data_IF_973781950226
#
_entry.id   IF_973781950226
#
_cell.length_a   1.000
_cell.length_b   1.000
_cell.length_c   1.000
_cell.angle_alpha   90.00
_cell.angle_beta   90.00
_cell.angle_gamma   90.00
#
_symmetry.space_group_name_H-M   'P 1'
#
loop_
_entity.id
_entity.type
_entity.pdbx_description
1 polymer ?
#
# COMPACT_ATOMS: atom_id res chain seq x y z
N UNK A 1 -30.07 -36.60 9.67
CA UNK A 1 -28.77 -36.32 10.04
C UNK A 1 -28.06 -36.67 8.65
N UNK A 2 -28.16 -37.50 7.81
CA UNK A 2 -27.78 -37.87 6.58
C UNK A 2 -27.89 -36.80 5.37
N UNK A 3 -29.08 -36.25 5.18
CA UNK A 3 -29.94 -35.05 4.60
C UNK A 3 -29.18 -33.85 4.36
N UNK A 4 -28.59 -33.39 6.01
CA UNK A 4 -28.39 -32.31 6.12
C UNK A 4 -26.52 -32.35 5.69
N UNK A 5 -25.97 -33.30 5.92
CA UNK A 5 -24.54 -33.57 5.74
C UNK A 5 -24.57 -33.62 4.08
N UNK A 6 -25.39 -33.76 3.31
CA UNK A 6 -25.74 -34.15 1.63
C UNK A 6 -25.55 -32.19 1.47
N UNK A 7 -26.22 -32.11 2.18
CA UNK A 7 -26.98 -30.29 1.78
C UNK A 7 -25.24 -29.80 1.68
N UNK A 8 -25.46 -29.58 2.92
CA UNK A 8 -24.17 -28.74 3.80
C UNK A 8 -22.87 -29.05 2.70
N UNK A 9 -22.85 -29.99 2.32
CA UNK A 9 -21.36 -30.86 1.35
C UNK A 9 -21.84 -30.08 -0.18
N UNK A 10 -22.69 -29.89 -0.67
CA UNK A 10 -23.49 -29.04 -1.72
C UNK A 10 -23.23 -27.61 -1.90
N UNK A 11 -23.65 -27.26 -0.55
CA UNK A 11 -23.19 -25.91 -0.45
C UNK A 11 -21.91 -25.28 -0.55
N UNK A 12 -21.61 -26.17 0.18
CA UNK A 12 -19.55 -25.66 0.84
C UNK A 12 -19.15 -26.01 -1.27
N UNK A 13 -19.61 -27.00 -2.02
CA UNK A 13 -19.30 -27.01 -3.43
C UNK A 13 -19.56 -25.96 -4.31
N UNK A 14 -20.90 -25.31 -4.16
CA UNK A 14 -21.69 -24.16 -4.37
C UNK A 14 -20.66 -23.09 -4.49
N UNK A 15 -20.01 -22.97 -2.55
CA UNK A 15 -19.42 -21.37 -2.74
C UNK A 15 -17.74 -21.47 -3.25
N UNK A 16 -17.35 -22.87 -3.17
CA UNK A 16 -15.83 -22.94 -3.85
C UNK A 16 -15.99 -22.35 -4.83
N UNK A 17 -16.99 -22.66 -5.92
CA UNK A 17 -17.48 -22.47 -7.63
C UNK A 17 -17.53 -20.95 -7.46
N UNK A 18 -18.77 -20.66 -6.66
CA UNK A 18 -18.62 -18.93 -7.05
C UNK A 18 -17.50 -17.90 -6.37
N UNK A 19 -16.61 -18.62 -5.50
CA UNK A 19 -15.42 -17.47 -5.29
C UNK A 19 -14.50 -18.23 -6.34
N UNK A 20 -14.53 -19.18 -7.00
CA UNK A 20 -13.44 -19.23 -8.21
C UNK A 20 -13.53 -18.30 -9.25
N UNK A 21 -15.45 -18.46 -9.55
CA UNK A 21 -15.83 -17.81 -10.70
C UNK A 21 -15.77 -16.07 -10.21
N UNK A 22 -15.64 -15.46 -9.33
CA UNK A 22 -15.48 -14.20 -8.27
C UNK A 22 -14.05 -14.07 -8.57
N UNK A 23 -12.76 -14.72 -8.44
CA UNK A 23 -11.12 -14.69 -8.78
C UNK A 23 -11.17 -14.56 -10.23
N UNK A 24 -11.48 -14.92 -11.04
CA UNK A 24 -11.26 -15.20 -12.57
C UNK A 24 -11.80 -13.89 -13.05
N UNK A 25 -12.97 -13.61 -12.63
CA UNK A 25 -13.83 -12.05 -12.92
C UNK A 25 -12.71 -10.81 -12.67
N UNK A 26 -12.41 -11.25 -11.57
CA UNK A 26 -11.34 -10.37 -11.16
C UNK A 26 -10.08 -10.27 -12.09
N UNK A 27 -9.60 -11.04 -12.16
CA UNK A 27 -8.56 -11.13 -12.90
C UNK A 27 -8.34 -10.78 -14.48
N UNK A 28 -9.76 -10.98 -14.98
CA UNK A 28 -10.48 -10.74 -16.45
C UNK A 28 -10.61 -8.96 -16.06
N UNK A 29 -11.76 -8.52 -15.61
CA UNK A 29 -11.07 -7.61 -14.83
C UNK A 29 -10.08 -6.36 -14.70
N UNK A 30 -8.84 -7.17 -14.29
CA UNK A 30 -7.08 -6.55 -14.14
C UNK A 30 -6.90 -6.54 -15.26
N UNK A 31 -6.68 -7.52 -15.77
CA UNK A 31 -5.99 -7.89 -17.40
C UNK A 31 -6.61 -6.36 -18.75
N UNK A 32 -7.92 -6.28 -18.06
CA UNK A 32 -9.03 -5.33 -19.00
C UNK A 32 -8.21 -4.05 -18.82
N UNK A 33 -8.02 -4.00 -17.62
CA UNK A 33 -8.09 -2.44 -17.08
C UNK A 33 -6.54 -2.07 -17.12
N UNK A 34 -5.26 -3.40 -17.43
CA UNK A 34 -4.45 -3.36 -18.02
C UNK A 34 -4.14 -3.09 -19.54
N UNK A 35 -4.41 -3.38 -20.28
CA UNK A 35 -4.71 -3.13 -21.59
C UNK A 35 -4.87 -2.08 -22.46
N UNK A 36 -5.90 -0.77 -21.59
CA UNK A 36 -6.29 0.19 -21.67
C UNK A 36 -5.37 1.39 -20.66
N UNK A 37 -4.60 0.98 -20.12
CA UNK A 37 -3.26 1.82 -19.55
C UNK A 37 -1.62 2.23 -20.50
N UNK A 38 -1.71 1.77 -21.79
CA UNK A 38 -0.62 2.24 -22.78
C UNK A 38 -0.70 3.55 -22.42
N UNK A 39 0.36 4.52 -22.30
CA UNK A 39 0.16 5.90 -22.69
C UNK A 39 0.22 6.19 -23.84
N UNK A 40 -0.96 7.28 -24.48
CA UNK A 40 -0.85 7.35 -26.04
C UNK A 40 1.03 8.22 -25.80
N UNK A 41 1.75 7.50 -27.00
CA UNK A 41 3.08 8.71 -27.16
C UNK A 41 2.78 9.92 -27.64
N UNK A 42 3.55 10.94 -26.45
CA UNK A 42 3.35 12.67 -26.67
C UNK A 42 3.20 13.41 -25.45
N UNK A 43 2.85 12.81 -24.73
CA UNK A 43 2.73 13.27 -23.13
C UNK A 43 3.69 14.27 -23.08
N UNK A 44 3.13 15.43 -22.96
CA UNK A 44 3.55 16.67 -21.62
C UNK A 44 4.26 16.01 -20.46
N UNK A 45 5.77 15.73 -20.72
CA UNK A 45 6.58 14.79 -19.52
C UNK A 45 7.13 15.79 -18.05
N UNK A 46 5.95 15.74 -17.21
CA UNK A 46 6.57 16.79 -15.91
C UNK A 46 7.72 16.56 -15.45
N UNK A 47 8.70 17.84 -15.34
CA UNK A 47 9.68 17.59 -15.29
C UNK A 47 9.87 18.09 -13.69
N UNK A 48 10.39 17.41 -12.67
CA UNK A 48 10.25 17.59 -10.97
C UNK A 48 11.78 18.24 -10.75
N UNK A 49 11.38 19.10 -10.17
CA UNK A 49 12.75 19.96 -9.57
C UNK A 49 13.55 19.07 -8.47
N UNK A 50 12.95 18.02 -7.79
CA UNK A 50 13.16 16.96 -6.62
C UNK A 50 12.58 15.52 -6.52
N UNK A 51 13.44 14.61 -6.12
CA UNK A 51 12.34 13.28 -5.94
C UNK A 51 11.16 13.81 -4.82
N UNK A 52 11.14 14.99 -4.08
CA UNK A 52 10.00 15.20 -3.04
C UNK A 52 8.89 15.78 -3.84
N UNK A 53 9.37 16.81 -4.82
CA UNK A 53 7.95 16.97 -5.55
C UNK A 53 7.21 16.09 -6.60
N UNK A 54 7.94 15.53 -6.81
CA UNK A 54 7.58 14.21 -7.83
C UNK A 54 6.52 13.14 -6.89
N UNK A 55 7.22 12.74 -5.79
CA UNK A 55 6.29 12.13 -5.39
C UNK A 55 5.33 12.75 -4.48
N UNK A 56 5.53 13.38 -3.90
CA UNK A 56 4.12 14.64 -3.63
C UNK A 56 2.73 14.82 -4.99
N UNK A 57 3.40 15.03 -5.56
CA UNK A 57 2.62 14.83 -7.28
C UNK A 57 2.12 13.54 -7.27
N UNK A 58 2.74 12.65 -7.58
CA UNK A 58 2.00 11.34 -7.08
C UNK A 58 1.08 10.28 -6.46
N UNK A 59 1.41 10.94 -5.18
CA UNK A 59 0.64 10.68 -3.92
C UNK A 59 -0.77 11.40 -4.21
N UNK A 60 -0.60 12.96 -4.22
CA UNK A 60 -1.46 13.40 -5.01
C UNK A 60 -3.17 12.82 -5.97
N UNK A 61 -1.60 12.74 -6.99
CA UNK A 61 -3.07 12.14 -8.08
C UNK A 61 -3.40 10.82 -7.58
N UNK A 62 -2.50 9.64 -7.08
CA UNK A 62 -3.00 8.77 -6.78
C UNK A 62 -4.49 8.79 -5.68
N UNK A 63 -4.50 9.76 -4.63
CA UNK A 63 -5.40 10.16 -4.15
C UNK A 63 -6.68 10.91 -5.34
N UNK A 64 -6.56 11.87 -6.07
CA UNK A 64 -7.22 12.71 -6.95
C UNK A 64 -8.35 11.33 -7.84
N UNK A 65 -7.09 9.82 -7.79
CA UNK A 65 -7.64 9.05 -9.10
C UNK A 65 -8.65 7.97 -8.29
N UNK A 66 -8.37 7.76 -6.73
CA UNK A 66 -9.30 7.02 -5.70
C UNK A 66 -10.40 7.64 -5.52
N UNK A 67 -10.36 8.56 -5.20
CA UNK A 67 -11.53 9.25 -4.42
C UNK A 67 -12.25 10.22 -5.23
N UNK A 68 -13.70 10.13 -5.15
CA UNK A 68 -14.57 11.34 -5.59
C UNK A 68 -14.35 12.79 -5.10
N UNK A 69 -14.85 13.95 -5.64
CA UNK A 69 -14.74 15.37 -4.82
C UNK A 69 -15.27 15.11 -3.78
N UNK A 70 -16.35 14.21 -3.72
CA UNK A 70 -17.39 13.85 -2.58
C UNK A 70 -16.39 13.13 -1.36
N UNK A 71 -16.17 12.34 -2.02
CA UNK A 71 -15.50 10.83 -0.94
C UNK A 71 -13.82 11.96 -0.46
N UNK A 72 -13.35 12.84 -1.27
CA UNK A 72 -12.17 13.67 -0.35
C UNK A 72 -12.46 14.33 0.40
N UNK A 73 -13.81 14.79 0.73
CA UNK A 73 -14.24 15.43 2.09
C UNK A 73 -14.26 14.15 3.32
N UNK A 74 -14.16 13.24 3.14
CA UNK A 74 -14.59 11.77 4.28
C UNK A 74 -13.61 11.72 4.58
N UNK A 75 -11.98 11.26 3.25
CA UNK A 75 -11.22 10.90 3.42
C UNK A 75 -10.24 11.74 3.01
N UNK A 76 -9.68 12.67 3.70
CA UNK A 76 -8.72 14.29 3.35
C UNK A 76 -7.31 13.78 3.60
N UNK A 77 -7.23 13.82 2.15
CA UNK A 77 -5.09 13.49 2.28
C UNK A 77 -4.38 15.34 3.16
N UNK A 78 -4.52 13.94 4.25
CA UNK A 78 -3.89 14.63 5.41
C UNK A 78 -2.02 15.56 4.72
N UNK A 79 -1.42 16.34 5.95
CA UNK A 79 -0.20 17.01 5.66
C UNK A 79 0.84 15.39 6.01
N UNK A 80 1.84 15.36 5.40
CA UNK A 80 2.67 14.54 5.38
C UNK A 80 4.22 14.64 4.49
N UNK A 81 5.14 14.41 5.72
CA UNK A 81 6.80 14.50 5.47
C UNK A 81 7.06 13.33 4.46
N UNK A 82 8.18 13.86 4.01
CA UNK A 82 8.66 12.55 2.95
C UNK A 82 10.55 12.76 3.34
N UNK A 83 10.68 11.48 3.80
CA UNK A 83 12.08 11.43 4.18
C UNK A 83 12.71 11.40 2.78
N UNK A 84 14.42 11.81 3.39
CA UNK A 84 15.42 11.63 1.94
C UNK A 84 15.38 10.62 1.06
N UNK A 85 14.93 9.58 1.51
CA UNK A 85 15.29 8.15 0.91
C UNK A 85 14.16 7.32 -0.06
N UNK A 86 12.67 8.30 0.61
CA UNK A 86 11.14 7.88 -0.20
C UNK A 86 11.65 7.29 -1.48
N UNK A 87 11.77 8.66 -2.45
CA UNK A 87 11.64 8.81 -3.68
C UNK A 87 12.63 8.14 -4.19
N UNK A 88 13.87 7.72 -3.53
CA UNK A 88 14.38 7.16 -4.54
C UNK A 88 14.74 5.86 -4.71
N UNK A 89 14.18 5.35 -3.17
CA UNK A 89 13.63 3.63 -3.40
C UNK A 89 12.34 3.65 -3.97
N UNK A 90 11.24 4.46 -4.68
CA UNK A 90 10.56 3.85 -5.19
C UNK A 90 11.13 4.44 -6.99
N UNK A 91 11.50 4.93 -7.07
CA UNK A 91 11.97 5.15 -8.38
C UNK A 91 12.97 3.76 -9.04
N UNK A 92 13.21 2.86 -8.00
CA UNK A 92 14.15 1.88 -8.16
C UNK A 92 12.74 0.70 -8.42
N UNK A 93 11.83 0.85 -8.47
CA UNK A 93 11.11 -0.18 -8.52
C UNK A 93 10.40 0.07 -10.11
N UNK A 94 9.99 -1.12 -10.93
CA UNK A 94 9.61 -1.05 -11.75
C UNK A 94 7.59 -0.10 -12.12
N UNK A 95 6.97 0.32 -13.05
CA UNK A 95 6.05 1.12 -13.15
C UNK A 95 5.08 0.61 -12.37
N UNK A 96 4.65 -0.44 -12.23
CA UNK A 96 3.11 -1.46 -11.83
C UNK A 96 3.71 -1.41 -10.40
N UNK A 97 4.65 -1.26 -9.81
CA UNK A 97 4.93 -1.79 -8.29
C UNK A 97 4.72 -0.23 -7.75
N UNK A 98 5.33 0.59 -8.33
CA UNK A 98 4.84 2.08 -8.20
C UNK A 98 3.35 2.49 -7.98
N UNK A 99 3.07 2.22 -8.78
CA UNK A 99 1.12 2.46 -8.63
C UNK A 99 0.91 1.55 -7.56
N UNK A 100 1.76 0.38 -7.10
CA UNK A 100 0.90 0.05 -5.55
C UNK A 100 1.13 0.84 -4.56
N UNK A 101 2.40 1.24 -4.42
CA UNK A 101 3.23 2.42 -3.39
C UNK A 101 1.92 3.24 -3.74
N UNK A 102 2.00 4.19 -4.49
CA UNK A 102 0.99 5.05 -4.23
C UNK A 102 -0.23 5.10 -3.75
N UNK A 103 -1.20 3.93 -4.00
CA UNK A 103 -2.25 3.49 -3.34
C UNK A 103 -1.95 3.44 -1.96
N UNK A 104 -0.77 2.43 -1.46
CA UNK A 104 -0.48 2.25 -0.35
C UNK A 104 0.05 3.72 0.37
N UNK A 105 0.76 4.55 0.15
CA UNK A 105 1.13 6.26 0.95
C UNK A 105 -0.03 6.25 0.82
N UNK A 106 -1.53 6.61 -0.01
CA UNK A 106 -3.24 7.39 0.42
C UNK A 106 -3.02 6.86 1.30
N UNK A 107 -3.14 5.60 1.74
CA UNK A 107 -3.86 4.50 2.48
C UNK A 107 -3.25 4.95 4.20
N UNK A 108 -1.70 5.04 4.08
CA UNK A 108 -1.11 5.76 4.93
C UNK A 108 -1.58 7.09 5.38
N UNK A 109 -1.47 8.28 4.21
CA UNK A 109 -1.91 9.34 4.52
C UNK A 109 -2.96 9.91 4.82
N UNK A 110 -4.61 9.15 4.36
CA UNK A 110 -5.76 9.09 4.56
C UNK A 110 -5.85 8.26 6.28
N UNK A 111 -4.72 7.71 6.92
CA UNK A 111 -4.96 7.18 8.12
C UNK A 111 -5.91 5.87 8.27
N UNK A 112 -6.46 5.63 6.71
CA UNK A 112 -6.54 3.99 6.59
C UNK A 112 -6.20 2.59 6.66
N UNK A 113 -4.72 2.79 6.84
CA UNK A 113 -3.42 2.18 7.49
C UNK A 113 -3.80 1.42 8.72
N UNK A 114 -4.60 2.06 9.86
CA UNK A 114 -5.60 1.74 10.85
C UNK A 114 -6.19 0.90 11.17
N UNK A 115 -6.94 0.84 10.09
CA UNK A 115 -8.29 0.13 9.78
C UNK A 115 -8.72 -0.84 8.71
N UNK A 116 -7.10 -0.64 7.88
CA UNK A 116 -7.34 -1.77 6.76
C UNK A 116 -6.54 -2.84 7.18
N UNK A 117 -6.89 -4.15 7.40
CA UNK A 117 -6.26 -5.46 7.48
C UNK A 117 -5.07 -5.82 6.09
N UNK A 118 -5.86 -5.12 5.19
CA UNK A 118 -4.90 -6.04 3.95
C UNK A 118 -3.95 -4.94 4.14
N UNK A 119 -3.53 -3.71 4.80
CA UNK A 119 -2.40 -3.25 4.63
C UNK A 119 -0.89 -3.85 5.73
N UNK A 120 -1.58 -4.85 6.62
CA UNK A 120 -1.18 -5.86 7.86
C UNK A 120 -0.26 -4.56 8.52
N UNK A 121 -0.44 -3.30 9.05
CA UNK A 121 0.91 -2.60 9.46
C UNK A 121 0.55 -2.72 10.46
N UNK A 122 1.98 -2.57 11.14
CA UNK A 122 2.81 -3.41 12.41
C UNK A 122 3.65 -2.23 12.45
N UNK A 123 4.25 -2.43 13.66
CA UNK A 123 5.70 -1.85 14.39
C UNK A 123 6.75 -2.53 13.53
N UNK A 124 7.52 -1.49 13.14
CA UNK A 124 9.22 -2.58 12.46
C UNK A 124 10.05 -2.94 14.09
N UNK A 125 10.32 -3.52 14.27
CA UNK A 125 10.92 -4.00 15.68
C UNK A 125 12.45 -4.53 15.32
N UNK A 126 12.79 -3.82 15.91
CA UNK A 126 14.81 -3.82 16.48
C UNK A 126 15.12 -5.41 15.94
N UNK A 127 14.52 -6.11 16.23
CA UNK A 127 15.05 -7.46 15.60
C UNK A 127 13.71 -8.41 15.65
N UNK A 128 13.84 -9.62 14.97
CA UNK A 128 12.92 -11.02 14.82
C UNK A 128 11.94 -11.51 16.01
N UNK A 129 13.12 -11.29 17.05
CA UNK A 129 12.85 -12.05 18.53
C UNK A 129 11.56 -11.02 18.70
N UNK A 130 10.81 -11.86 19.12
CA UNK A 130 9.11 -11.64 19.54
C UNK A 130 8.88 -10.66 20.22
N UNK A 131 9.60 -10.65 21.62
CA UNK A 131 9.39 -9.65 22.22
C UNK A 131 10.50 -8.37 22.17
N UNK A 132 11.07 -8.40 20.82
CA UNK A 132 12.01 -7.25 20.56
C UNK A 132 11.24 -6.18 20.69
N UNK A 133 12.09 -4.99 20.80
CA UNK A 133 11.22 -3.25 21.02
C UNK A 133 10.94 -2.93 19.93
N UNK A 134 10.08 -1.84 19.19
CA UNK A 134 9.52 -1.06 18.41
C UNK A 134 10.94 -0.01 18.40
N UNK A 135 11.34 -0.27 16.68
CA UNK A 135 12.04 0.79 15.94
C UNK A 135 11.46 2.08 16.46
N UNK A 136 12.21 3.49 17.48
CA UNK A 136 11.74 4.77 17.89
C UNK A 136 13.02 5.19 17.35
N UNK A 137 12.66 6.87 16.62
CA UNK A 137 13.78 7.35 16.62
C UNK A 137 13.95 8.26 17.76
N UNK A 138 15.32 8.47 18.02
CA UNK A 138 16.01 8.59 19.33
C UNK A 138 15.58 10.75 19.55
N UNK A 139 15.88 10.94 18.65
CA UNK A 139 15.47 12.76 18.06
C UNK A 139 13.94 13.41 18.77
N UNK A 140 13.06 12.32 17.81
CA UNK A 140 11.73 12.90 18.13
C UNK A 140 10.82 12.27 18.49
N UNK A 141 10.94 10.56 18.95
CA UNK A 141 10.15 9.73 19.61
C UNK A 141 9.32 8.62 18.26
N UNK A 142 9.96 8.98 17.14
CA UNK A 142 8.93 9.49 16.25
C UNK A 142 9.24 7.59 16.38
N UNK A 143 8.04 6.55 16.05
CA UNK A 143 7.85 5.21 15.77
C UNK A 143 7.60 5.08 14.83
N UNK A 144 8.84 3.96 13.92
CA UNK A 144 8.80 3.30 12.99
C UNK A 144 7.90 2.08 12.75
N UNK A 145 6.96 2.17 10.91
CA UNK A 145 5.83 1.18 11.05
C UNK A 145 6.30 0.75 9.66
N UNK A 146 5.44 -0.27 9.37
CA UNK A 146 5.65 -1.18 8.34
C UNK A 146 4.35 -1.53 7.79
N UNK A 147 4.14 -1.51 6.55
CA UNK A 147 3.13 -1.48 5.79
C UNK A 147 3.21 -2.61 4.26
N UNK A 148 2.24 -3.60 4.19
CA UNK A 148 2.26 -4.45 2.96
C UNK A 148 2.68 -3.52 1.66
N UNK A 149 2.58 -3.33 0.65
CA UNK A 149 2.68 -2.86 -0.61
C UNK A 149 2.47 -4.06 -1.48
N UNK A 150 3.02 -5.62 -1.24
CA UNK A 150 2.77 -6.50 -1.66
C UNK A 150 2.07 -7.96 -0.92
N UNK A 151 1.24 -8.52 -0.79
CA UNK A 151 1.19 -9.38 -0.31
C UNK A 151 1.39 -11.05 -1.55
N UNK A 152 1.91 -12.14 -0.42
CA UNK A 152 1.85 -13.32 -1.29
C UNK A 152 3.02 -13.38 -2.56
N UNK A 153 4.09 -13.15 -2.51
CA UNK A 153 4.86 -13.22 -3.71
C UNK A 153 5.78 -13.17 -3.12
N UNK A 154 7.04 -13.81 -3.65
CA UNK A 154 8.58 -13.86 -3.30
C UNK A 154 8.90 -12.37 -3.26
N UNK A 155 10.00 -12.15 -2.04
CA UNK A 155 10.41 -10.49 -2.23
C UNK A 155 9.13 -9.51 -1.86
N UNK A 156 8.04 -9.73 -1.65
CA UNK A 156 7.33 -9.01 -1.50
C UNK A 156 7.84 -6.96 -0.92
N UNK A 157 6.89 -6.37 -1.49
CA UNK A 157 7.68 -5.00 -0.80
C UNK A 157 6.86 -4.58 0.65
N UNK A 158 7.40 -4.25 1.08
CA UNK A 158 7.01 -3.35 2.35
C UNK A 158 7.01 -1.73 2.18
N UNK A 159 6.49 -0.84 2.77
CA UNK A 159 6.87 0.40 2.69
C UNK A 159 6.64 0.48 4.39
N UNK A 160 7.88 1.34 4.86
CA UNK A 160 8.31 1.86 5.95
C UNK A 160 7.74 3.51 6.27
N UNK A 161 7.23 3.82 7.31
CA UNK A 161 7.13 5.45 7.33
C UNK A 161 7.32 5.37 9.22
N UNK A 162 7.66 6.27 9.73
CA UNK A 162 7.94 7.04 10.97
C UNK A 162 6.30 7.99 10.95
N UNK A 163 5.49 7.37 12.66
CA UNK A 163 4.42 8.28 12.99
C UNK A 163 5.02 8.98 13.82
N UNK A 164 4.64 10.28 13.51
CA UNK A 164 5.87 11.28 14.42
C UNK A 164 4.47 11.34 15.67
N UNK A 165 4.85 11.85 16.82
CA UNK A 165 3.98 12.07 18.43
C UNK A 165 2.85 12.76 18.11
N UNK A 166 2.45 13.40 17.07
CA UNK A 166 1.13 14.38 16.83
C UNK A 166 0.76 13.77 15.90
N UNK A 167 0.83 12.17 15.62
CA UNK A 167 0.21 11.92 14.55
C UNK A 167 0.32 12.01 12.97
N UNK A 168 1.11 12.77 12.42
CA UNK A 168 2.38 13.32 10.98
C UNK A 168 2.57 11.98 11.16
N UNK A 169 2.49 11.52 9.59
CA UNK A 169 3.48 10.62 9.17
C UNK A 169 4.42 10.96 8.24
N UNK A 170 5.63 10.41 8.56
CA UNK A 170 6.48 10.64 7.35
C UNK A 170 7.06 9.89 6.62
N UNK A 171 7.27 9.55 5.44
CA UNK A 171 7.55 8.40 4.46
C UNK A 171 8.56 8.27 4.63
N UNK A 172 9.61 6.67 4.92
CA UNK A 172 10.70 6.49 4.72
C UNK A 172 11.44 5.89 3.39
N UNK A 173 11.29 4.98 3.40
CA UNK A 173 11.39 3.98 2.10
C UNK A 173 10.33 2.84 1.53
N UNK A 174 10.74 2.27 0.60
CA UNK A 174 9.99 0.97 -0.05
C UNK A 174 11.08 -0.36 0.10
N UNK A 175 11.08 -1.30 0.93
CA UNK A 175 11.95 -2.23 1.12
C UNK A 175 11.61 -4.03 0.51
N UNK A 176 12.05 -4.87 0.49
CA UNK A 176 11.87 -5.55 0.23
C UNK A 176 11.26 -6.11 1.79
N UNK A 177 10.40 -7.09 2.39
CA UNK A 177 10.25 -7.68 3.00
C UNK A 177 10.82 -7.89 3.97
N UNK A 178 12.11 -8.77 4.34
CA UNK A 178 13.15 -9.13 4.94
C UNK A 178 13.89 -7.96 5.69
N UNK A 179 14.03 -7.29 4.98
CA UNK A 179 14.96 -6.13 5.48
C UNK A 179 14.39 -5.59 6.87
N UNK A 180 14.67 -6.06 7.93
CA UNK A 180 14.51 -5.15 9.18
C UNK A 180 15.11 -3.80 9.67
N UNK A 181 15.52 -3.24 8.76
CA UNK A 181 16.63 -1.77 9.16
C UNK A 181 15.31 -0.48 8.94
N UNK A 182 15.57 0.15 9.63
CA UNK A 182 14.97 1.40 9.53
C UNK A 182 15.58 2.56 8.54
#
# INVERSE_FOLDING_TARGET
MRAVLLENAELTHRLDEANAELRSLRASARATARHKASPPEGENRIVFASNEEWVRHEITMAWMRRFSPEDRLSQPLAGFIIGPEFGASVRALPCHLQAKVWRCAVDVATGRWRTCPALAAHPLRATAAAHAPDVVRAADGARCMRVSVEAHTPAARRMHFWLMTDGTVEFSRVVPHDNATA
#
